data_IF_692838266929
#
_entry.id   IF_692838266929
#
_cell.length_a   1.000
_cell.length_b   1.000
_cell.length_c   1.000
_cell.angle_alpha   90.00
_cell.angle_beta   90.00
_cell.angle_gamma   90.00
#
_symmetry.space_group_name_H-M   'P 1'
#
loop_
_entity.id
_entity.type
_entity.pdbx_description
1 polymer ?
#
# COMPACT_ATOMS: atom_id res chain seq x y z
N UNK A 1 -13.24 2.29 4.29
CA UNK A 1 -11.39 2.86 4.20
C UNK A 1 -11.87 3.65 6.15
N UNK A 2 -10.96 3.36 6.99
CA UNK A 2 -10.56 3.53 8.23
C UNK A 2 -9.09 4.54 8.57
N UNK A 3 -9.48 5.93 8.25
CA UNK A 3 -8.34 6.47 8.82
C UNK A 3 -7.52 7.08 9.91
N UNK A 4 -6.28 6.61 9.99
CA UNK A 4 -5.54 5.97 10.96
C UNK A 4 -4.97 7.07 11.69
N UNK A 5 -4.46 7.97 10.77
CA UNK A 5 -3.55 9.12 11.45
C UNK A 5 -3.19 10.47 10.03
N UNK A 6 -3.40 11.55 10.13
CA UNK A 6 -3.20 12.49 9.26
C UNK A 6 -1.65 13.47 9.82
N UNK A 7 -1.05 13.43 8.68
CA UNK A 7 0.40 14.05 9.38
C UNK A 7 0.95 15.01 7.52
N UNK A 8 1.90 15.60 8.13
CA UNK A 8 2.91 16.40 7.10
C UNK A 8 4.22 15.50 6.31
N UNK A 9 4.11 15.83 5.43
CA UNK A 9 5.03 14.76 4.54
C UNK A 9 6.19 15.47 5.56
N UNK A 10 7.48 14.85 5.50
CA UNK A 10 8.49 15.89 6.17
C UNK A 10 9.63 16.69 4.95
N UNK A 11 9.87 15.43 4.21
CA UNK A 11 10.59 16.76 3.30
C UNK A 11 9.72 17.22 2.28
N UNK A 12 8.41 16.68 1.38
CA UNK A 12 7.56 17.56 0.70
C UNK A 12 6.72 18.49 1.26
N UNK A 13 6.78 18.82 2.59
CA UNK A 13 5.34 19.25 3.52
C UNK A 13 4.23 19.08 2.46
N UNK A 14 3.74 18.04 2.14
CA UNK A 14 2.67 17.79 1.70
C UNK A 14 1.59 17.23 2.56
N UNK A 15 0.37 17.32 2.58
CA UNK A 15 -0.61 16.85 3.51
C UNK A 15 -0.83 15.35 3.23
N UNK A 16 -0.86 14.01 4.36
CA UNK A 16 -0.80 12.78 3.60
C UNK A 16 -1.45 11.96 4.72
N UNK A 17 -2.28 11.00 4.49
CA UNK A 17 -2.86 10.34 5.33
C UNK A 17 -2.63 8.99 5.21
N UNK A 18 -2.43 7.95 6.39
CA UNK A 18 -2.48 6.77 6.74
C UNK A 18 -3.50 6.25 6.87
N UNK A 19 -4.32 5.00 6.02
CA UNK A 19 -5.64 4.79 5.55
C UNK A 19 -5.55 3.30 5.60
N UNK A 20 -6.14 3.00 6.49
CA UNK A 20 -6.59 1.23 6.18
C UNK A 20 -7.71 1.24 5.36
N UNK A 21 -7.57 0.35 4.48
CA UNK A 21 -8.28 0.34 3.32
C UNK A 21 -8.68 -1.07 3.00
N UNK A 22 -10.02 -1.53 2.83
CA UNK A 22 -10.51 -2.79 2.29
C UNK A 22 -9.77 -2.94 0.89
N UNK A 23 -9.06 -4.68 0.35
CA UNK A 23 -9.15 -4.82 -1.17
C UNK A 23 -9.60 -4.21 -2.27
N UNK A 24 -10.90 -4.29 -1.84
CA UNK A 24 -11.98 -4.06 -2.68
C UNK A 24 -12.08 -2.46 -3.24
N UNK A 25 -11.79 -1.52 -2.35
CA UNK A 25 -11.62 -0.30 -2.50
C UNK A 25 -10.74 0.09 -3.36
N UNK A 26 -9.94 -0.35 -3.63
CA UNK A 26 -8.49 0.11 -4.05
C UNK A 26 -8.62 -0.27 -5.88
N UNK A 27 -8.44 0.90 -6.58
CA UNK A 27 -8.37 0.25 -8.34
C UNK A 27 -6.84 0.20 -8.32
N UNK A 28 -6.83 -1.02 -9.22
CA UNK A 28 -5.52 -1.77 -9.57
C UNK A 28 -5.63 -1.05 -10.35
N UNK A 29 -4.33 -0.14 -11.26
CA UNK A 29 -4.25 0.04 -12.11
C UNK A 29 -4.04 -1.38 -13.72
N UNK A 30 -4.35 -0.93 -14.65
CA UNK A 30 -4.78 -1.70 -16.01
C UNK A 30 -3.12 -2.21 -16.20
N UNK A 31 -2.00 -1.49 -16.15
CA UNK A 31 -0.55 -1.64 -16.32
C UNK A 31 0.32 -2.36 -15.57
N UNK A 32 -0.59 -3.68 -15.12
CA UNK A 32 0.63 -4.35 -13.70
C UNK A 32 1.83 -5.00 -14.70
N UNK A 33 3.19 -4.45 -14.07
CA UNK A 33 4.30 -5.04 -14.60
C UNK A 33 4.19 -6.67 -14.13
N UNK A 34 5.10 -7.26 -14.95
CA UNK A 34 5.31 -8.38 -14.98
C UNK A 34 6.10 -8.97 -13.88
N UNK A 35 5.32 -9.26 -12.31
CA UNK A 35 6.11 -9.78 -11.66
C UNK A 35 6.38 -11.38 -11.41
N UNK A 36 7.26 -11.79 -11.29
CA UNK A 36 7.79 -13.21 -11.42
C UNK A 36 7.29 -13.59 -10.01
N UNK A 37 6.57 -14.93 -10.42
CA UNK A 37 5.68 -16.04 -9.22
C UNK A 37 6.55 -15.98 -8.05
N UNK A 38 7.94 -16.04 -8.06
CA UNK A 38 8.88 -16.34 -7.11
C UNK A 38 8.88 -14.89 -5.91
N UNK A 39 8.46 -13.37 -6.48
CA UNK A 39 8.60 -12.10 -6.43
C UNK A 39 7.34 -12.30 -5.29
N UNK A 40 5.80 -12.87 -5.83
CA UNK A 40 4.94 -13.29 -5.24
C UNK A 40 5.30 -14.16 -4.15
N UNK A 41 5.45 -15.17 -4.32
CA UNK A 41 5.72 -16.11 -3.21
C UNK A 41 6.36 -15.61 -1.40
N UNK A 42 7.78 -15.26 -2.19
CA UNK A 42 8.30 -14.37 -0.96
C UNK A 42 7.72 -13.09 -0.38
N UNK A 43 6.69 -12.11 -1.09
CA UNK A 43 6.19 -11.35 -0.69
C UNK A 43 5.33 -11.92 0.42
N UNK A 44 4.40 -12.75 0.12
CA UNK A 44 2.77 -13.42 0.91
C UNK A 44 3.81 -14.28 2.74
N UNK A 45 5.06 -14.98 1.86
CA UNK A 45 5.59 -15.33 3.23
C UNK A 45 6.30 -14.60 4.26
N UNK A 46 6.44 -12.85 3.54
CA UNK A 46 7.26 -12.06 4.65
C UNK A 46 5.77 -11.37 5.01
N UNK A 47 5.18 -11.32 4.53
CA UNK A 47 3.58 -11.10 4.83
C UNK A 47 2.57 -11.79 6.00
N UNK A 48 3.09 -12.89 5.84
CA UNK A 48 1.92 -13.91 6.80
C UNK A 48 3.27 -14.08 7.95
N UNK A 49 4.58 -13.66 8.18
CA UNK A 49 5.21 -14.01 9.07
C UNK A 49 5.75 -12.66 10.19
N UNK A 50 5.62 -11.65 9.64
CA UNK A 50 5.69 -9.92 10.07
C UNK A 50 4.41 -9.18 9.85
N UNK A 51 3.34 -9.84 9.09
CA UNK A 51 2.26 -8.88 8.73
C UNK A 51 2.42 -7.94 7.65
N UNK A 52 1.75 -6.77 7.45
CA UNK A 52 1.45 -6.18 6.36
C UNK A 52 2.58 -4.33 6.94
N UNK A 53 4.07 -4.65 6.76
CA UNK A 53 4.42 -3.59 7.81
C UNK A 53 4.81 -2.51 7.07
N UNK A 54 5.00 -2.45 5.57
CA UNK A 54 4.80 -1.35 4.49
C UNK A 54 3.81 -1.15 4.03
N UNK A 55 3.13 0.14 4.14
CA UNK A 55 1.95 0.85 3.58
C UNK A 55 2.47 0.66 1.81
N UNK A 56 1.39 0.61 0.97
CA UNK A 56 1.16 0.98 -0.30
C UNK A 56 0.93 2.12 -0.30
N UNK A 57 1.77 3.44 -1.38
CA UNK A 57 1.12 4.84 -1.59
C UNK A 57 -0.49 4.47 -2.69
N UNK A 58 -1.66 5.31 -2.19
CA UNK A 58 -2.61 5.28 -2.52
C UNK A 58 -2.71 6.55 -3.56
N UNK A 59 -3.17 6.80 -4.51
CA UNK A 59 -3.29 8.03 -4.94
C UNK A 59 -4.60 8.72 -5.39
N UNK A 60 -5.30 9.63 -5.23
CA UNK A 60 -7.07 9.91 -5.76
C UNK A 60 -6.82 9.62 -7.05
N UNK A 61 -7.64 9.16 -7.96
CA UNK A 61 -7.60 9.09 -9.11
C UNK A 61 -8.42 10.14 -9.64
#
# INVERSE_FOLDING_TARGET
MVEIASFEDPVKKQPMKLVLFNIDEIYRPPFQRDISESLKKHLEMAIEKLGFLTPIVVVPK
#
